data_IF_344317276657
#
_entry.id   IF_344317276657
#
_cell.length_a   1.000
_cell.length_b   1.000
_cell.length_c   1.000
_cell.angle_alpha   90.00
_cell.angle_beta   90.00
_cell.angle_gamma   90.00
#
_symmetry.space_group_name_H-M   'P 1'
#
loop_
_entity.id
_entity.type
_entity.pdbx_description
1 polymer ?
#
# COMPACT_ATOMS: atom_id res chain seq x y z
N UNK A 1 -14.74 10.64 8.83
CA UNK A 1 -15.92 10.14 8.13
C UNK A 1 -14.59 8.86 6.85
N UNK A 2 -14.40 8.10 6.60
CA UNK A 2 -13.34 7.43 5.91
C UNK A 2 -13.22 7.99 4.48
N UNK A 3 -11.88 8.47 4.00
CA UNK A 3 -11.86 8.73 2.62
C UNK A 3 -10.78 7.65 2.06
N UNK A 4 -11.85 7.59 0.44
CA UNK A 4 -11.42 6.28 -0.30
C UNK A 4 -10.40 7.19 -1.45
N UNK A 5 -9.14 6.24 -1.78
CA UNK A 5 -8.45 6.27 -2.89
C UNK A 5 -8.52 5.80 -3.77
N UNK A 6 -8.36 5.44 -5.03
CA UNK A 6 -8.55 4.65 -5.75
C UNK A 6 -7.36 3.94 -6.35
N UNK A 7 -7.22 3.06 -6.16
CA UNK A 7 -6.06 2.40 -7.02
C UNK A 7 -5.84 1.88 -8.37
N UNK A 8 -4.82 2.81 -8.81
CA UNK A 8 -4.79 3.35 -10.46
C UNK A 8 -4.35 1.91 -10.67
N UNK A 9 -3.32 0.93 -9.84
CA UNK A 9 -2.80 0.40 -10.59
C UNK A 9 -3.82 -1.54 -10.75
N UNK A 10 -5.11 -0.93 -9.99
CA UNK A 10 -5.96 -2.07 -10.31
C UNK A 10 -7.29 -1.88 -10.75
N UNK A 11 -7.47 -0.56 -11.19
CA UNK A 11 -8.72 0.42 -10.68
C UNK A 11 -8.87 1.15 -12.16
N UNK A 12 -9.93 1.09 -13.00
CA UNK A 12 -10.03 2.09 -13.89
C UNK A 12 -9.09 1.13 -15.17
N UNK A 13 -9.17 -0.16 -15.46
CA UNK A 13 -8.25 -0.73 -16.09
C UNK A 13 -8.81 -0.78 -17.52
N UNK A 14 -9.44 -0.28 -17.94
CA UNK A 14 -10.50 -0.20 -18.93
C UNK A 14 -9.71 0.95 -19.97
N UNK A 15 -8.41 2.13 -19.42
CA UNK A 15 -8.20 2.59 -20.10
C UNK A 15 -6.72 2.67 -19.77
N UNK A 16 -5.93 3.29 -20.36
CA UNK A 16 -4.33 3.58 -20.51
C UNK A 16 -4.08 4.38 -18.88
N UNK A 17 -3.37 4.28 -18.07
CA UNK A 17 -2.55 4.37 -17.06
C UNK A 17 -3.02 5.79 -16.99
N UNK A 18 -2.49 6.66 -17.62
CA UNK A 18 -2.62 8.53 -17.39
C UNK A 18 -4.39 9.15 -17.88
N UNK A 19 -4.72 7.86 -18.06
CA UNK A 19 -6.14 8.49 -18.24
C UNK A 19 -7.29 8.13 -17.30
N UNK A 20 -6.24 7.12 -16.55
CA UNK A 20 -7.54 6.73 -15.13
C UNK A 20 -7.49 7.32 -13.84
N UNK A 21 -6.69 8.46 -14.17
CA UNK A 21 -7.04 9.81 -12.73
C UNK A 21 -7.61 11.05 -13.55
N UNK A 22 -8.59 10.93 -14.68
CA UNK A 22 -9.56 11.51 -14.99
C UNK A 22 -11.33 10.57 -14.71
N UNK A 23 -10.51 9.43 -14.94
CA UNK A 23 -11.89 8.39 -14.61
C UNK A 23 -12.16 8.25 -12.87
N UNK A 24 -11.01 8.19 -12.48
CA UNK A 24 -11.33 8.27 -10.34
C UNK A 24 -11.47 9.51 -10.41
N UNK A 25 -11.48 10.49 -10.53
CA UNK A 25 -11.59 12.02 -10.43
C UNK A 25 -13.48 12.10 -10.89
N UNK A 26 -13.85 11.65 -11.93
CA UNK A 26 -15.37 11.87 -12.26
C UNK A 26 -16.33 10.38 -11.46
N UNK A 27 -15.43 9.57 -11.64
CA UNK A 27 -16.03 8.75 -10.07
C UNK A 27 -16.33 9.12 -8.70
N UNK A 28 -15.34 10.28 -8.38
CA UNK A 28 -15.63 11.17 -7.07
C UNK A 28 -15.23 10.80 -6.65
N UNK A 29 -13.83 10.16 -7.19
CA UNK A 29 -12.65 10.20 -5.93
C UNK A 29 -11.99 11.38 -5.73
N UNK A 30 -11.07 11.67 -4.54
CA UNK A 30 -10.19 12.61 -4.14
C UNK A 30 -8.76 12.33 -3.60
N UNK A 31 -8.98 10.80 -3.42
CA UNK A 31 -7.49 10.50 -3.34
C UNK A 31 -7.15 9.56 -4.53
N UNK A 32 -5.64 9.39 -5.09
CA UNK A 32 -5.51 7.98 -5.93
C UNK A 32 -4.41 7.21 -5.03
N UNK A 33 -3.93 5.71 -5.29
CA UNK A 33 -3.20 5.29 -5.27
C UNK A 33 -2.70 4.48 -6.40
N UNK A 34 -1.12 3.99 -6.66
CA UNK A 34 -1.24 2.59 -7.61
C UNK A 34 0.39 2.35 -6.65
N UNK A 35 1.03 0.99 -7.26
CA UNK A 35 2.54 0.16 -6.94
C UNK A 35 3.35 1.44 -7.69
N UNK A 36 3.42 1.60 -8.59
CA UNK A 36 4.49 1.87 -9.28
C UNK A 36 4.59 3.27 -10.25
N UNK A 37 4.72 4.41 -10.21
CA UNK A 37 4.74 5.18 -11.45
C UNK A 37 6.03 5.65 -12.19
N UNK A 38 7.16 4.82 -12.25
CA UNK A 38 8.46 5.01 -12.62
C UNK A 38 8.30 4.62 -14.24
N UNK A 39 7.53 4.07 -14.87
CA UNK A 39 7.50 4.00 -16.19
C UNK A 39 7.05 5.61 -16.80
N UNK A 40 6.32 6.64 -16.24
CA UNK A 40 6.01 8.11 -16.39
C UNK A 40 6.91 8.96 -15.51
N UNK A 41 7.36 10.33 -16.31
CA UNK A 41 8.05 10.97 -15.61
C UNK A 41 7.36 12.08 -14.51
N UNK A 42 7.45 12.08 -13.24
CA UNK A 42 6.53 12.80 -12.11
C UNK A 42 5.93 13.69 -12.23
N UNK A 43 6.11 15.00 -13.08
CA UNK A 43 5.47 16.15 -13.72
C UNK A 43 4.56 15.80 -15.20
N UNK A 44 4.66 14.59 -15.23
CA UNK A 44 3.46 13.92 -16.04
C UNK A 44 2.37 13.28 -15.28
N UNK A 45 2.44 12.61 -14.34
CA UNK A 45 1.89 12.49 -13.24
C UNK A 45 0.88 13.22 -12.25
N UNK A 46 2.14 14.74 -11.85
CA UNK A 46 1.77 15.71 -11.16
C UNK A 46 0.57 16.76 -12.24
N UNK A 47 0.82 16.86 -13.49
CA UNK A 47 -0.25 17.38 -13.72
C UNK A 47 -1.46 16.85 -13.96
N UNK A 48 -1.50 15.22 -14.30
CA UNK A 48 -2.68 14.46 -14.35
C UNK A 48 -3.60 14.58 -12.93
N UNK A 49 -2.83 15.14 -11.36
CA UNK A 49 -3.28 14.93 -10.19
C UNK A 49 -3.98 16.09 -10.39
N UNK A 50 -3.02 17.57 -10.37
CA UNK A 50 -3.30 18.72 -10.40
C UNK A 50 -4.31 19.47 -11.37
N UNK A 51 -4.74 18.91 -12.35
CA UNK A 51 -5.74 18.96 -13.35
C UNK A 51 -6.80 18.43 -13.46
N UNK A 52 -7.26 17.49 -12.13
CA UNK A 52 -8.04 16.64 -12.08
C UNK A 52 -8.56 16.60 -10.23
N UNK A 53 -8.08 17.37 -9.55
CA UNK A 53 -8.24 17.76 -8.15
C UNK A 53 -7.99 16.83 -7.38
N UNK A 54 -6.78 16.01 -7.73
CA UNK A 54 -6.86 13.99 -7.10
C UNK A 54 -5.24 14.48 -5.94
N UNK A 55 -5.97 13.97 -5.04
CA UNK A 55 -4.30 13.82 -3.79
C UNK A 55 -3.61 12.53 -4.12
N UNK A 56 -1.83 12.54 -4.35
CA UNK A 56 -0.98 11.44 -4.47
C UNK A 56 -1.08 11.02 -2.80
N UNK A 57 -1.72 9.67 -3.07
CA UNK A 57 -2.25 9.47 -1.08
C UNK A 57 -0.89 8.11 -0.71
N UNK A 58 -0.77 7.15 -1.97
CA UNK A 58 0.62 6.64 -1.50
C UNK A 58 1.40 5.97 -3.19
N UNK A 59 2.02 5.60 -2.76
CA UNK A 59 3.00 4.68 -4.06
C UNK A 59 3.99 3.55 -3.30
N UNK A 60 4.19 2.26 -3.74
CA UNK A 60 5.68 1.55 -3.55
C UNK A 60 6.99 2.41 -4.25
N UNK A 61 8.15 2.19 -2.93
CA UNK A 61 9.54 2.07 -2.83
C UNK A 61 9.52 1.13 -4.71
N UNK A 62 10.97 1.05 -5.43
CA UNK A 62 10.86 0.41 -6.70
C UNK A 62 11.21 -1.22 -6.12
N UNK A 63 10.57 -2.54 -6.48
CA UNK A 63 10.11 -3.55 -6.22
C UNK A 63 11.12 -4.54 -6.45
N UNK A 64 12.31 -4.35 -7.28
CA UNK A 64 13.02 -5.26 -7.97
C UNK A 64 12.54 -5.28 -9.54
N UNK A 65 12.91 -6.73 -10.12
CA UNK A 65 11.99 -6.93 -11.28
C UNK A 65 10.82 -7.29 -11.46
N UNK A 66 10.02 -6.75 -10.97
CA UNK A 66 8.42 -7.10 -11.05
C UNK A 66 7.90 -8.40 -12.42
N UNK A 67 8.66 -7.71 -13.34
CA UNK A 67 7.74 -8.69 -14.79
C UNK A 67 9.25 -10.16 -14.64
N UNK A 68 10.12 -9.98 -13.91
CA UNK A 68 10.79 -11.65 -13.68
C UNK A 68 10.24 -11.96 -12.26
N UNK A 69 9.01 -11.50 -11.22
CA UNK A 69 8.84 -12.21 -10.07
C UNK A 69 8.93 -11.69 -9.29
N UNK A 70 10.13 -10.52 -9.14
CA UNK A 70 10.13 -10.15 -8.14
C UNK A 70 9.08 -9.67 -7.04
N UNK A 71 8.84 -9.51 -6.20
CA UNK A 71 7.57 -8.56 -4.74
C UNK A 71 8.51 -8.23 -3.69
N UNK A 72 9.29 -7.23 -4.06
CA UNK A 72 10.33 -6.95 -3.20
C UNK A 72 11.56 -7.04 -2.77
N UNK A 73 12.78 -6.29 -2.65
CA UNK A 73 13.92 -6.32 -2.50
C UNK A 73 14.44 -6.23 -1.27
N UNK A 74 13.82 -5.77 -0.50
CA UNK A 74 14.13 -5.19 1.14
C UNK A 74 14.79 -6.35 2.28
N UNK A 75 15.01 -7.46 2.08
CA UNK A 75 14.84 -8.68 2.29
C UNK A 75 16.24 -8.84 2.15
N UNK A 76 17.22 -8.68 1.13
CA UNK A 76 18.15 -9.37 0.21
C UNK A 76 19.42 -8.65 0.94
N UNK A 77 20.09 -9.16 1.48
CA UNK A 77 21.34 -8.66 1.80
C UNK A 77 21.99 -8.33 0.81
N UNK A 78 21.82 -9.06 -0.48
CA UNK A 78 23.06 -8.89 -1.50
C UNK A 78 22.60 -7.74 -2.32
N UNK A 79 21.29 -7.14 -2.47
CA UNK A 79 20.46 -6.35 -2.92
C UNK A 79 20.27 -4.90 -2.68
N UNK A 80 21.13 -4.38 -1.23
CA UNK A 80 20.65 -3.82 -0.10
C UNK A 80 21.21 -2.04 -1.16
N UNK A 81 22.38 -2.34 -1.77
CA UNK A 81 22.52 -1.08 -3.11
C UNK A 81 21.47 -0.82 -3.88
N UNK A 82 20.72 -1.83 -4.03
CA UNK A 82 19.16 -1.45 -5.56
C UNK A 82 18.61 -0.76 -4.45
N UNK A 83 18.22 -1.66 -3.16
CA UNK A 83 17.21 -1.23 -2.63
C UNK A 83 17.15 0.35 -2.08
N UNK A 84 18.52 0.88 -1.57
CA UNK A 84 18.95 2.11 -1.52
C UNK A 84 18.57 3.11 -2.73
N UNK A 85 19.19 2.55 -3.67
CA UNK A 85 19.25 3.56 -4.68
C UNK A 85 17.40 3.40 -5.15
N UNK A 86 16.66 3.00 -5.33
CA UNK A 86 15.05 2.62 -5.17
C UNK A 86 14.07 3.43 -3.84
N UNK A 87 15.29 3.69 -2.76
CA UNK A 87 15.22 5.03 -2.07
C UNK A 87 15.20 6.13 -2.33
N UNK A 88 15.78 6.21 -3.15
CA UNK A 88 16.63 7.91 -3.77
C UNK A 88 15.36 8.28 -4.90
N UNK A 89 15.34 7.25 -5.62
CA UNK A 89 14.08 7.35 -6.89
C UNK A 89 12.62 7.64 -6.24
N UNK A 90 12.41 6.82 -5.25
CA UNK A 90 10.75 6.78 -4.77
C UNK A 90 11.02 8.45 -3.92
N UNK A 91 11.80 9.05 -3.67
CA UNK A 91 11.83 10.17 -2.85
C UNK A 91 11.67 11.33 -3.42
N UNK A 92 12.57 11.60 -4.58
CA UNK A 92 12.66 12.31 -5.70
C UNK A 92 10.81 12.53 -6.18
N UNK A 93 10.29 11.06 -6.39
CA UNK A 93 8.69 11.05 -7.04
C UNK A 93 8.21 11.97 -5.73
N UNK A 94 8.24 11.42 -4.88
CA UNK A 94 7.16 12.13 -3.66
C UNK A 94 6.91 13.22 -3.36
N UNK A 95 8.48 13.85 -3.61
CA UNK A 95 8.07 15.63 -3.64
C UNK A 95 7.83 16.11 -4.62
N UNK A 96 7.82 15.24 -5.93
CA UNK A 96 7.08 16.12 -6.97
C UNK A 96 5.45 16.14 -7.05
N UNK A 97 5.21 14.56 -6.24
CA UNK A 97 4.07 14.75 -6.38
C UNK A 97 3.06 14.68 -4.80
N UNK A 98 4.18 15.34 -3.97
CA UNK A 98 3.34 15.59 -3.09
C UNK A 98 3.14 14.42 -2.15
N UNK A 99 3.70 13.05 -2.26
CA UNK A 99 3.12 12.26 -1.96
C UNK A 99 3.36 12.27 -0.40
N UNK A 100 2.63 12.11 0.89
CA UNK A 100 2.96 11.46 2.49
C UNK A 100 3.34 9.70 2.27
N UNK A 101 3.11 9.08 1.58
CA UNK A 101 3.13 7.63 1.88
C UNK A 101 4.24 6.99 1.21
N UNK A 102 5.06 5.88 1.28
CA UNK A 102 5.85 5.01 0.38
C UNK A 102 5.57 3.94 0.87
N UNK A 103 5.42 2.67 0.26
CA UNK A 103 5.33 1.40 1.07
C UNK A 103 6.48 0.78 0.75
N UNK A 104 7.21 -0.44 1.29
CA UNK A 104 8.23 -1.28 1.39
C UNK A 104 7.59 -2.56 1.08
N UNK A 105 7.95 -2.89 -0.10
CA UNK A 105 7.58 -4.19 -0.54
C UNK A 105 8.81 -5.14 0.05
N UNK A 106 8.76 -5.80 0.76
CA UNK A 106 9.51 -6.69 1.68
C UNK A 106 10.11 -7.91 1.04
N UNK A 107 9.69 -8.96 0.27
CA UNK A 107 10.02 -9.53 -0.60
C UNK A 107 9.93 -11.17 -0.45
N UNK A 108 10.23 -12.16 -1.48
CA UNK A 108 9.84 -13.40 -1.34
C UNK A 108 11.07 -14.10 -1.00
N UNK A 109 10.98 -14.71 0.45
CA UNK A 109 12.26 -15.53 0.77
C UNK A 109 12.83 -16.76 0.04
N UNK A 110 14.06 -16.35 0.30
CA UNK A 110 15.11 -17.20 -0.34
C UNK A 110 15.84 -18.50 0.34
N UNK A 111 15.92 -19.33 -0.09
CA UNK A 111 16.89 -20.59 0.21
C UNK A 111 18.38 -20.30 0.20
N UNK A 112 18.79 -19.35 0.22
CA UNK A 112 20.33 -18.81 0.45
C UNK A 112 20.37 -18.11 1.49
N UNK A 113 19.69 -17.45 2.24
CA UNK A 113 19.61 -16.86 3.19
C UNK A 113 18.92 -17.16 4.54
N UNK A 114 19.25 -17.17 5.75
CA UNK A 114 18.25 -17.04 6.59
C UNK A 114 17.60 -16.30 7.18
N UNK A 115 16.57 -16.79 7.90
CA UNK A 115 15.38 -16.01 8.46
C UNK A 115 15.74 -15.06 8.71
N UNK A 116 16.36 -14.90 9.87
CA UNK A 116 17.13 -13.67 11.21
C UNK A 116 18.23 -13.04 9.84
N UNK A 117 19.00 -13.23 8.86
CA UNK A 117 19.32 -12.84 8.03
C UNK A 117 18.54 -11.55 7.05
N UNK A 118 17.38 -11.91 6.62
CA UNK A 118 16.35 -11.31 5.63
C UNK A 118 15.89 -10.61 6.33
N UNK A 119 15.39 -11.09 7.82
CA UNK A 119 14.73 -9.90 8.89
C UNK A 119 15.60 -8.70 9.22
N UNK A 120 16.70 -9.00 9.59
CA UNK A 120 17.76 -7.96 9.99
C UNK A 120 18.03 -7.10 8.68
N UNK A 121 18.12 -7.52 7.57
CA UNK A 121 18.26 -6.61 6.55
C UNK A 121 17.00 -5.82 5.94
N UNK A 122 15.83 -6.23 6.59
CA UNK A 122 14.62 -5.46 6.33
C UNK A 122 14.40 -4.82 7.09
N UNK A 123 15.01 -4.63 8.19
CA UNK A 123 14.76 -3.42 9.54
C UNK A 123 16.28 -2.57 8.97
N UNK A 124 17.34 -3.20 8.63
CA UNK A 124 18.32 -1.92 8.46
C UNK A 124 17.92 -0.99 6.97
N UNK A 125 17.56 -2.05 5.58
CA UNK A 125 16.55 -1.01 4.80
C UNK A 125 15.55 0.29 5.45
N UNK A 126 14.92 -0.61 6.31
CA UNK A 126 13.78 0.65 6.87
C UNK A 126 14.32 2.05 7.18
N UNK A 127 15.35 1.52 8.32
CA UNK A 127 16.11 2.70 9.01
C UNK A 127 17.07 3.14 8.23
N UNK A 128 17.29 2.82 7.13
CA UNK A 128 17.87 3.96 5.83
C UNK A 128 16.31 4.36 5.26
N UNK A 129 15.38 4.18 4.56
CA UNK A 129 14.34 4.67 4.00
C UNK A 129 13.69 5.87 5.19
N UNK A 130 13.44 5.59 6.80
CA UNK A 130 13.07 6.66 7.34
C UNK A 130 14.36 7.87 7.63
N UNK A 131 15.25 7.42 7.11
CA UNK A 131 16.35 8.55 7.41
C UNK A 131 15.97 9.40 6.09
N UNK A 132 15.88 8.74 4.86
CA UNK A 132 15.76 9.35 4.04
C UNK A 132 15.09 10.30 3.66
N UNK A 133 14.08 10.45 4.19
CA UNK A 133 12.89 10.74 3.96
C UNK A 133 12.63 11.75 5.74
N UNK A 134 13.52 11.88 6.67
CA UNK A 134 13.67 12.71 7.73
C UNK A 134 13.67 14.13 7.49
N UNK A 135 12.67 14.69 7.54
CA UNK A 135 12.48 16.38 7.86
C UNK A 135 11.35 16.75 6.92
N UNK A 136 10.55 14.80 6.36
CA UNK A 136 9.14 15.72 5.77
C UNK A 136 8.41 15.22 6.09
N UNK A 137 7.24 15.41 5.78
CA UNK A 137 5.78 14.62 6.11
C UNK A 137 5.70 13.33 5.47
N UNK A 138 6.56 12.80 5.10
CA UNK A 138 6.63 11.23 4.38
C UNK A 138 6.51 10.47 5.41
N UNK A 139 5.54 9.07 5.25
CA UNK A 139 5.79 7.89 6.55
C UNK A 139 6.06 6.69 5.36
N UNK A 140 7.04 6.24 6.21
CA UNK A 140 7.33 4.89 4.98
C UNK A 140 6.88 3.46 6.11
N UNK A 141 5.60 2.61 4.81
CA UNK A 141 5.08 1.51 5.09
C UNK A 141 6.06 0.52 5.30
N UNK A 142 5.32 -0.71 5.81
CA UNK A 142 5.78 -1.76 5.24
C UNK A 142 4.37 -2.73 5.76
N UNK A 143 4.11 -3.09 4.36
CA UNK A 143 2.98 -4.02 4.33
C UNK A 143 3.04 -5.55 4.10
N UNK A 144 2.22 -6.26 5.50
CA UNK A 144 1.87 -8.00 5.61
C UNK A 144 1.23 -8.24 4.32
N UNK A 145 1.51 -9.14 3.22
CA UNK A 145 0.78 -9.97 2.53
C UNK A 145 0.33 -11.02 2.02
N UNK A 146 -0.69 -11.29 1.93
CA UNK A 146 -1.13 -12.94 2.11
C UNK A 146 -0.04 -14.26 1.24
N UNK A 147 0.23 -14.95 1.55
CA UNK A 147 0.58 -15.78 0.81
C UNK A 147 0.49 -17.08 0.05
N UNK A 148 -0.94 -16.77 0.10
CA UNK A 148 -1.61 -17.50 -0.96
C UNK A 148 -1.53 -16.95 -2.55
N UNK A 149 -1.77 -15.94 -2.29
CA UNK A 149 -1.44 -15.12 -3.44
C UNK A 149 0.06 -15.04 -3.96
N UNK A 150 0.58 -14.59 -3.16
CA UNK A 150 2.42 -14.16 -3.19
C UNK A 150 2.83 -15.42 -2.71
N UNK A 151 3.39 -16.94 -2.40
CA UNK A 151 3.84 -17.64 -2.03
C UNK A 151 5.21 -17.65 -1.76
N UNK A 152 5.46 -17.71 -0.56
CA UNK A 152 6.63 -17.68 0.19
C UNK A 152 6.82 -16.20 0.41
N UNK A 153 6.37 -15.03 0.79
CA UNK A 153 6.18 -13.91 1.00
C UNK A 153 6.69 -13.65 2.36
N UNK A 154 7.42 -12.76 2.78
CA UNK A 154 8.49 -13.25 3.83
C UNK A 154 7.82 -12.38 5.07
N UNK A 155 7.27 -11.64 4.97
CA UNK A 155 5.87 -10.73 5.75
C UNK A 155 4.38 -10.74 5.60
N UNK A 156 4.08 -11.63 6.42
CA UNK A 156 2.39 -11.91 6.05
C UNK A 156 1.89 -12.05 7.08
N UNK A 157 1.85 -11.63 8.17
CA UNK A 157 1.18 -11.50 9.66
C UNK A 157 1.54 -9.67 10.03
N UNK A 158 0.34 -8.87 10.86
CA UNK A 158 0.49 -8.03 11.11
C UNK A 158 1.93 -8.07 12.45
N UNK A 159 1.59 -9.03 13.23
CA UNK A 159 2.72 -9.07 14.13
C UNK A 159 4.16 -8.54 13.54
N UNK A 160 4.33 -9.59 12.37
CA UNK A 160 5.55 -9.62 11.76
C UNK A 160 6.22 -7.94 11.13
N UNK A 161 5.14 -7.47 10.34
CA UNK A 161 4.81 -6.03 10.13
C UNK A 161 5.26 -5.47 11.91
N UNK A 162 4.67 -5.28 12.69
CA UNK A 162 4.59 -4.44 13.55
C UNK A 162 6.08 -4.24 14.51
N UNK A 163 6.30 -5.91 14.92
CA UNK A 163 7.78 -5.91 15.05
C UNK A 163 8.72 -5.68 14.09
N UNK A 164 8.67 -5.27 12.81
CA UNK A 164 9.58 -5.01 12.01
C UNK A 164 9.90 -3.41 12.51
N UNK A 165 8.58 -2.79 12.30
CA UNK A 165 8.39 -1.22 12.49
C UNK A 165 8.90 -0.71 13.66
N UNK A 166 8.52 -1.61 14.85
CA UNK A 166 8.73 -1.42 15.88
C UNK A 166 10.39 -1.27 16.31
N UNK A 167 10.99 -2.25 15.88
CA UNK A 167 12.59 -2.30 15.54
C UNK A 167 13.47 -2.10 15.13
N UNK A 168 12.88 -0.30 14.15
CA UNK A 168 13.38 0.51 14.02
C UNK A 168 13.78 1.72 14.49
N UNK A 169 12.81 1.54 15.61
CA UNK A 169 12.96 2.96 16.25
C UNK A 169 12.65 3.70 15.95
N UNK A 170 11.78 3.94 14.50
CA UNK A 170 11.39 5.30 13.57
C UNK A 170 9.96 5.93 14.02
N UNK A 171 9.72 7.14 14.25
CA UNK A 171 8.36 7.45 14.23
C UNK A 171 7.58 7.58 12.85
N UNK A 172 8.79 7.97 12.39
CA UNK A 172 7.49 8.09 10.66
C UNK A 172 8.00 6.79 9.79
N UNK A 173 8.34 5.35 10.46
CA UNK A 173 7.44 4.22 10.41
C UNK A 173 6.84 3.23 10.59
N UNK A 174 5.72 3.39 9.92
CA UNK A 174 4.05 2.55 10.00
C UNK A 174 3.79 1.63 9.43
N UNK A 175 2.85 0.54 9.73
CA UNK A 175 2.34 -0.36 8.80
C UNK A 175 1.34 -0.16 7.98
N UNK A 176 1.31 -0.52 7.02
CA UNK A 176 0.13 -0.49 5.55
C UNK A 176 -0.52 -1.95 6.31
N UNK A 177 -1.73 -1.29 6.94
CA UNK A 177 -2.59 -2.75 6.85
C UNK A 177 -3.61 -3.40 5.40
N UNK A 178 -3.47 -4.30 5.05
CA UNK A 178 -4.53 -4.67 4.41
C UNK A 178 -5.41 -5.48 4.88
N UNK A 179 -6.77 -5.56 4.51
CA UNK A 179 -7.73 -6.08 5.14
C UNK A 179 -8.25 -7.44 4.80
N UNK A 180 -7.81 -7.45 3.24
CA UNK A 180 -7.73 -8.58 2.54
C UNK A 180 -6.56 -9.52 2.79
N UNK A 181 -5.49 -9.17 2.65
CA UNK A 181 -4.23 -9.70 3.00
C UNK A 181 -4.95 -10.43 4.28
N UNK A 182 -5.08 -9.86 5.65
CA UNK A 182 -5.17 -10.21 7.05
C UNK A 182 -6.25 -10.85 7.21
N UNK A 183 -7.22 -10.44 6.26
CA UNK A 183 -8.36 -11.53 6.65
C UNK A 183 -7.82 -13.04 6.40
N UNK A 184 -7.00 -13.54 5.04
CA UNK A 184 -6.77 -14.50 4.44
C UNK A 184 -5.95 -15.09 5.88
N UNK A 185 -4.80 -13.99 5.92
CA UNK A 185 -3.69 -14.79 7.00
C UNK A 185 -4.07 -15.16 8.75
N UNK A 186 -5.20 -13.91 9.09
CA UNK A 186 -5.37 -14.02 11.02
C UNK A 186 -6.92 -13.93 10.71
N UNK A 187 -7.73 -13.30 9.64
CA UNK A 187 -9.24 -13.36 10.42
C UNK A 187 -9.14 -12.66 11.61
N UNK A 188 -10.52 -12.32 12.12
CA UNK A 188 -10.42 -11.47 13.40
C UNK A 188 -10.14 -10.01 13.08
N UNK A 189 -10.36 -9.49 12.03
CA UNK A 189 -9.49 -8.02 11.77
C UNK A 189 -9.90 -6.98 12.51
N UNK A 190 -10.81 -7.10 12.82
CA UNK A 190 -11.59 -5.66 13.87
C UNK A 190 -10.78 -5.71 15.13
N UNK A 191 -10.73 -6.82 16.07
CA UNK A 191 -9.81 -6.74 17.29
C UNK A 191 -8.46 -6.80 16.85
N UNK A 192 -7.91 -7.46 15.75
CA UNK A 192 -6.28 -7.02 15.28
C UNK A 192 -6.67 -5.48 14.86
N UNK A 193 -6.75 -5.01 14.32
CA UNK A 193 -6.97 -3.31 13.58
C UNK A 193 -6.75 -2.20 15.50
N UNK A 194 -8.20 -2.50 16.09
CA UNK A 194 -8.20 -2.02 17.50
C UNK A 194 -6.68 -2.44 18.29
N UNK A 195 -5.92 -3.67 18.19
CA UNK A 195 -4.86 -3.70 18.89
C UNK A 195 -3.60 -2.87 18.36
N UNK A 196 -3.71 -2.41 17.26
CA UNK A 196 -2.58 -2.24 16.10
C UNK A 196 -3.04 -0.96 15.39
N UNK A 197 -3.71 -0.17 16.01
CA UNK A 197 -4.22 1.19 15.80
C UNK A 197 -3.19 2.29 15.78
N UNK A 198 -2.44 2.15 16.92
CA UNK A 198 -1.15 2.99 17.00
C UNK A 198 -0.10 2.63 16.17
N UNK A 199 0.58 2.11 15.21
CA UNK A 199 1.05 1.84 14.48
C UNK A 199 0.45 1.81 13.08
N UNK A 200 -0.59 2.01 12.83
CA UNK A 200 -1.29 1.70 10.96
C UNK A 200 -0.95 3.20 10.95
N UNK A 201 -0.21 3.43 9.62
CA UNK A 201 -0.36 4.39 8.67
C UNK A 201 -1.25 4.42 7.82
N UNK A 202 -1.33 3.03 7.28
CA UNK A 202 -2.60 3.20 5.89
C UNK A 202 -3.29 1.89 5.75
N UNK A 203 -4.95 2.05 5.27
CA UNK A 203 -5.86 0.74 5.14
C UNK A 203 -5.80 0.35 3.39
N UNK A 204 -5.56 -0.62 3.53
CA UNK A 204 -6.05 -1.23 1.90
C UNK A 204 -7.17 -1.90 2.10
N UNK A 205 -7.97 -1.97 1.26
CA UNK A 205 -9.43 -3.02 1.17
C UNK A 205 -9.34 -3.54 -0.41
N UNK A 206 -9.75 -4.79 -0.20
CA UNK A 206 -10.67 -5.85 -1.33
C UNK A 206 -11.41 -6.78 -0.55
N UNK A 207 -12.48 -7.35 -1.10
CA UNK A 207 -13.17 -8.41 -0.65
C UNK A 207 -12.40 -9.40 -1.18
N UNK A 208 -12.87 -10.58 -0.01
CA UNK A 208 -12.11 -11.73 -0.01
C UNK A 208 -13.56 -13.15 -0.07
N UNK A 209 -13.53 -13.96 -1.16
CA UNK A 209 -12.31 -14.17 -2.30
C UNK A 209 -12.78 -13.35 -3.29
N UNK A 210 -11.32 -13.58 -3.88
CA UNK A 210 -10.72 -12.75 -5.55
C UNK A 210 -10.50 -11.69 -5.93
N UNK A 211 -10.59 -11.19 -4.32
CA UNK A 211 -10.02 -9.48 -4.16
C UNK A 211 -10.55 -8.37 -4.94
N UNK A 212 -11.82 -8.57 -5.24
CA UNK A 212 -13.01 -7.95 -6.21
C UNK A 212 -13.31 -6.78 -4.94
N UNK A 213 -14.62 -5.93 -5.76
CA UNK A 213 -15.13 -4.78 -4.70
C UNK A 213 -15.84 -5.36 -3.84
N UNK A 214 -15.93 -4.63 -2.45
CA UNK A 214 -16.89 -4.82 -1.34
C UNK A 214 -18.49 -5.16 -1.42
N UNK A 215 -18.50 -6.26 -1.07
CA UNK A 215 -19.91 -7.18 -1.15
C UNK A 215 -19.95 -8.12 -2.30
N UNK A 216 -18.66 -8.21 -2.54
CA UNK A 216 -18.78 -9.52 -3.30
C UNK A 216 -18.04 -10.53 -2.51
N UNK A 217 -17.71 -10.70 -1.54
CA UNK A 217 -17.52 -12.01 -0.99
C UNK A 217 -17.37 -11.98 0.95
N UNK A 218 -16.60 -12.24 1.43
CA UNK A 218 -17.11 -12.43 3.26
C UNK A 218 -16.95 -11.62 3.59
N UNK A 219 -16.20 -10.37 3.52
CA UNK A 219 -15.97 -9.31 4.33
C UNK A 219 -17.09 -7.90 4.28
N UNK A 220 -17.61 -7.65 6.06
CA UNK A 220 -18.26 -6.52 5.91
C UNK A 220 -17.75 -5.43 6.22
N UNK A 221 -18.17 -4.87 4.72
CA UNK A 221 -17.22 -3.37 4.87
C UNK A 221 -18.18 -2.42 5.90
N UNK A 222 -19.29 -2.61 5.20
CA UNK A 222 -20.01 -1.56 6.25
C UNK A 222 -20.01 -1.42 7.46
N UNK A 223 -19.56 -2.13 8.24
CA UNK A 223 -19.72 -2.68 9.98
C UNK A 223 -17.96 -2.03 10.00
N UNK A 224 -17.09 -2.84 9.05
CA UNK A 224 -15.50 -2.19 9.33
C UNK A 224 -15.16 -0.69 8.86
N UNK A 225 -15.68 -0.04 7.65
CA UNK A 225 -15.18 1.08 7.65
C UNK A 225 -16.20 2.51 8.48
N UNK A 226 -17.01 1.70 9.86
CA UNK A 226 -18.09 2.66 10.29
C UNK A 226 -17.02 2.32 11.59
N UNK A 227 -16.34 0.55 11.81
CA UNK A 227 -15.57 0.70 13.15
C UNK A 227 -14.57 1.27 13.07
N UNK A 228 -13.92 1.48 12.17
CA UNK A 228 -12.62 2.35 11.68
C UNK A 228 -12.88 3.82 11.85
N UNK A 229 -13.80 4.21 11.24
CA UNK A 229 -13.81 5.75 11.62
C UNK A 229 -14.11 6.30 13.34
N UNK A 230 -14.81 4.72 13.90
CA UNK A 230 -14.93 5.04 15.07
C UNK A 230 -13.95 5.00 16.54
N UNK A 231 -13.16 4.19 15.57
CA UNK A 231 -12.00 4.24 17.10
C UNK A 231 -10.42 5.44 16.22
N UNK A 232 -11.45 6.39 15.50
CA UNK A 232 -10.15 7.27 15.51
C UNK A 232 -9.36 7.56 14.17
N UNK A 233 -9.59 6.75 13.50
CA UNK A 233 -8.98 6.70 11.84
C UNK A 233 -9.10 7.82 11.06
N UNK A 234 -8.31 8.59 10.97
CA UNK A 234 -8.95 9.61 9.83
C UNK A 234 -7.96 9.73 8.57
N UNK A 235 -7.05 8.90 8.14
CA UNK A 235 -5.99 8.81 7.07
C UNK A 235 -7.47 8.09 5.50
N UNK A 236 -6.33 8.09 4.94
CA UNK A 236 -7.09 7.30 3.43
C UNK A 236 -7.08 5.80 3.76
N UNK A 237 -8.36 4.97 2.71
CA UNK A 237 -8.35 3.97 2.39
C UNK A 237 -8.45 3.26 1.53
N UNK A 238 -6.74 2.91 0.58
CA UNK A 238 -7.11 2.52 -0.72
C UNK A 238 -7.83 1.22 -1.23
N UNK A 239 -8.71 1.42 -2.32
CA UNK A 239 -9.18 0.85 -2.53
C UNK A 239 -8.50 -0.48 -3.28
N UNK A 240 -7.79 -1.26 -2.83
CA UNK A 240 -6.52 -1.82 -4.21
C UNK A 240 -7.54 -3.38 -4.21
N UNK A 241 -7.70 -3.41 -5.27
CA UNK A 241 -9.10 -4.65 -5.74
C UNK A 241 -9.07 -4.13 -7.64
N UNK A 242 -9.21 -5.76 -7.83
CA UNK A 242 -9.70 -6.03 -9.43
C UNK A 242 -11.06 -5.87 -9.62
N UNK A 243 -12.20 -4.84 -10.02
CA UNK A 243 -13.45 -4.90 -10.58
C UNK A 243 -13.97 -6.26 -11.09
N UNK A 244 -15.04 -6.67 -10.86
CA UNK A 244 -15.80 -7.92 -11.23
C UNK A 244 -15.87 -7.36 -12.70
N UNK A 245 -15.90 -6.37 -13.22
CA UNK A 245 -16.68 -5.99 -14.48
C UNK A 245 -16.09 -4.74 -14.58
N UNK A 246 -16.76 -3.69 -14.81
CA UNK A 246 -16.74 -2.21 -15.35
C UNK A 246 -16.60 -1.82 -13.82
N UNK A 247 -15.48 -0.71 -14.00
CA UNK A 247 -15.27 -0.01 -12.66
C UNK A 247 -15.87 0.59 -12.02
N UNK A 248 -17.08 1.76 -12.90
CA UNK A 248 -17.34 2.42 -12.28
C UNK A 248 -18.98 1.65 -11.72
N UNK A 249 -19.54 0.80 -12.50
CA UNK A 249 -20.76 0.20 -12.37
C UNK A 249 -20.40 -0.57 -11.08
N UNK A 250 -19.14 -1.08 -10.89
CA UNK A 250 -19.08 -1.49 -9.52
C UNK A 250 -19.30 -0.90 -7.89
N UNK A 251 -18.99 1.00 -8.50
CA UNK A 251 -18.56 1.25 -7.00
C UNK A 251 -19.98 1.78 -6.19
N UNK A 252 -21.33 1.09 -6.71
CA UNK A 252 -22.41 1.22 -5.91
C UNK A 252 -22.21 1.38 -4.51
N UNK A 253 -21.46 0.38 -3.53
CA UNK A 253 -21.01 0.14 -2.26
C UNK A 253 -20.16 1.27 -1.88
N UNK A 254 -19.32 2.31 -2.71
CA UNK A 254 -18.68 3.09 -2.21
C UNK A 254 -19.35 4.39 -2.21
N UNK A 255 -20.64 4.82 -3.36
CA UNK A 255 -21.45 6.35 -2.97
C UNK A 255 -21.81 6.92 -1.80
N UNK A 256 -21.47 6.67 -0.89
CA UNK A 256 -21.70 7.37 0.51
C UNK A 256 -20.69 7.70 0.97
N UNK A 257 -19.18 7.41 0.58
CA UNK A 257 -18.23 7.94 0.34
C UNK A 257 -17.00 8.73 -0.11
N UNK A 258 -17.73 8.78 -1.73
CA UNK A 258 -17.36 9.41 -3.10
C UNK A 258 -18.25 10.82 -2.71
#
# INVERSE_FOLDING_TARGET
MTKLAANLSMMFNEVDFLDRFEEAANAGFKGVEYLFPYDFPAEQIKEKLEKHDLTQVLFDFPAGNWAAGDRGCAIFPDRVGEFQDGVGTAVEYADVLGCERLTILAGKATSGVSALKMQETLIDNMKFASKAVAGTDITVLLEAINTIDIPGYSVFQTNQSRAAVEATGADNVKVQYDIYHMQIMEGDVTRVIEANLDVIGHFQLADNPGRHEPGTGEINYDFLLKHIDAIGYDGWVGCEYAPTGDTVAGLGWAAKYL
#
